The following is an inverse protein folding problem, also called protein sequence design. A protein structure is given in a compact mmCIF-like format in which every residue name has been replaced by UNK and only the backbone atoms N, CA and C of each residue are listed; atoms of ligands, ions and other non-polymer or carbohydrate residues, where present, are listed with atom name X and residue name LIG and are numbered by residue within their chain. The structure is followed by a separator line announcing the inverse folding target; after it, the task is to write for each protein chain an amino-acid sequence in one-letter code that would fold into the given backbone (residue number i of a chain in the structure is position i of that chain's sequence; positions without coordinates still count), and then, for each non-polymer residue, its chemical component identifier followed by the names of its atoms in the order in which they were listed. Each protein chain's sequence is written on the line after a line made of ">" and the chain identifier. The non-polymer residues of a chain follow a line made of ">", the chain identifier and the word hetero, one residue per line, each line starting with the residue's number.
data_IF_208524058997
#
_entry.id   IF_208524058997
#
_cell.length_a   1.000
_cell.length_b   1.000
_cell.length_c   1.000
_cell.angle_alpha   90.00
_cell.angle_beta   90.00
_cell.angle_gamma   90.00
#
_symmetry.space_group_name_H-M   'P 1'
#
loop_
_entity.id
_entity.type
_entity.pdbx_description
1 polymer ?
#
# COMPACT_ATOMS: atom_id res chain seq x y z
N UNK A 1 -65.68 2.62 -6.42
CA UNK A 1 -66.26 1.34 -7.32
C UNK A 1 -66.24 2.52 -8.45
N UNK A 2 -65.79 1.86 -9.17
CA UNK A 2 -65.24 1.60 -11.00
C UNK A 2 -64.36 3.19 -11.08
N UNK A 3 -62.92 2.42 -11.17
CA UNK A 3 -62.19 3.33 -12.40
C UNK A 3 -60.94 3.02 -11.82
N UNK A 4 -60.90 1.45 -12.27
CA UNK A 4 -59.23 0.83 -12.37
C UNK A 4 -59.52 -0.26 -13.20
N UNK A 5 -59.43 0.16 -14.59
CA UNK A 5 -59.02 -0.82 -15.95
C UNK A 5 -59.46 -0.79 -17.09
N UNK A 6 -57.92 0.59 -17.84
CA UNK A 6 -57.19 0.38 -19.10
C UNK A 6 -55.95 0.82 -19.61
N UNK A 7 -54.83 0.34 -19.20
CA UNK A 7 -53.85 1.18 -19.97
C UNK A 7 -52.86 -0.10 -19.80
N UNK A 8 -52.92 -1.01 -20.00
CA UNK A 8 -52.26 -2.61 -19.68
C UNK A 8 -52.02 -2.96 -21.60
N UNK A 9 -51.86 -2.81 -22.44
CA UNK A 9 -52.13 -3.53 -23.99
C UNK A 9 -51.15 -2.58 -24.73
N UNK A 10 -50.30 -1.81 -25.15
CA UNK A 10 -49.81 -1.08 -26.24
C UNK A 10 -47.72 -1.01 -25.56
N UNK A 11 -47.72 -2.19 -25.45
CA UNK A 11 -45.93 -2.06 -26.01
C UNK A 11 -45.52 -3.58 -26.09
N UNK A 12 -45.85 -4.02 -26.48
CA UNK A 12 -45.27 -5.60 -26.89
C UNK A 12 -45.48 -5.77 -28.44
N UNK A 13 -44.78 -4.69 -29.74
CA UNK A 13 -44.29 -5.26 -30.59
C UNK A 13 -43.83 -4.10 -31.25
N UNK A 14 -42.68 -3.89 -30.92
CA UNK A 14 -41.13 -2.96 -31.63
C UNK A 14 -40.28 -3.38 -31.22
N UNK A 15 -39.78 -4.50 -30.75
CA UNK A 15 -38.55 -5.14 -30.18
C UNK A 15 -37.78 -6.31 -30.91
N UNK A 16 -38.23 -6.60 -32.38
CA UNK A 16 -38.11 -7.97 -33.07
C UNK A 16 -37.37 -7.43 -34.11
N UNK A 17 -37.50 -6.22 -34.73
CA UNK A 17 -37.47 -5.97 -36.18
C UNK A 17 -36.05 -4.99 -36.29
N UNK A 18 -35.01 -4.90 -35.16
CA UNK A 18 -33.97 -4.14 -34.75
C UNK A 18 -33.05 -5.66 -35.41
N UNK A 19 -32.90 -6.59 -34.94
CA UNK A 19 -31.78 -7.68 -34.67
C UNK A 19 -31.08 -8.20 -36.16
N UNK A 20 -31.75 -7.99 -37.12
CA UNK A 20 -31.06 -8.82 -38.19
C UNK A 20 -30.57 -7.88 -39.32
N UNK A 21 -30.38 -6.36 -38.74
CA UNK A 21 -29.32 -5.92 -40.23
C UNK A 21 -28.24 -6.09 -39.76
N UNK A 22 -27.96 -5.99 -38.59
CA UNK A 22 -26.45 -6.06 -38.21
C UNK A 22 -25.24 -7.45 -38.42
N UNK A 23 -25.92 -8.31 -38.59
CA UNK A 23 -25.51 -9.13 -39.10
C UNK A 23 -24.51 -9.56 -40.54
N UNK A 24 -24.95 -8.35 -41.37
CA UNK A 24 -24.43 -8.66 -43.01
C UNK A 24 -23.82 -8.14 -43.55
N UNK A 25 -22.74 -7.40 -42.60
CA UNK A 25 -21.77 -6.28 -42.90
C UNK A 25 -19.80 -6.37 -42.12
N UNK A 26 -20.28 -7.31 -41.89
CA UNK A 26 -18.64 -7.96 -40.77
C UNK A 26 -17.90 -8.96 -41.61
N UNK A 27 -18.48 -9.61 -42.94
CA UNK A 27 -17.98 -11.14 -43.31
C UNK A 27 -17.60 -10.54 -44.54
N UNK A 28 -17.37 -9.45 -45.49
CA UNK A 28 -16.27 -8.74 -46.47
C UNK A 28 -15.33 -8.20 -46.23
N UNK A 29 -14.45 -8.29 -45.11
CA UNK A 29 -13.09 -7.58 -44.92
C UNK A 29 -11.84 -8.13 -44.74
N UNK A 30 -12.46 -9.79 -44.55
CA UNK A 30 -11.11 -10.21 -44.20
C UNK A 30 -10.77 -11.67 -45.03
N UNK A 31 -10.44 -11.11 -46.56
CA UNK A 31 -10.01 -11.88 -47.48
C UNK A 31 -9.31 -10.95 -48.76
N UNK A 32 -8.20 -10.33 -48.11
CA UNK A 32 -7.29 -9.70 -49.37
C UNK A 32 -6.20 -8.70 -48.42
N UNK A 33 -4.85 -9.79 -47.92
CA UNK A 33 -3.73 -9.39 -47.80
C UNK A 33 -3.35 -10.59 -47.61
N UNK A 34 -2.84 -11.39 -48.31
CA UNK A 34 -2.13 -12.26 -48.31
C UNK A 34 -1.40 -12.87 -49.84
N UNK A 35 -0.36 -12.05 -49.88
CA UNK A 35 0.91 -12.49 -51.33
C UNK A 35 1.81 -11.23 -51.04
N UNK A 36 3.20 -11.71 -51.26
CA UNK A 36 4.47 -11.00 -51.94
C UNK A 36 4.77 -9.95 -50.44
N UNK A 37 6.17 -10.43 -50.18
CA UNK A 37 7.48 -10.15 -50.55
C UNK A 37 8.41 -11.10 -50.41
N UNK A 38 8.86 -11.25 -51.16
CA UNK A 38 10.38 -12.79 -51.05
C UNK A 38 11.66 -11.57 -50.94
N UNK A 39 12.29 -12.36 -50.39
CA UNK A 39 14.11 -12.21 -50.45
C UNK A 39 14.69 -10.77 -50.14
N UNK A 40 15.49 -10.30 -49.00
CA UNK A 40 17.27 -10.17 -49.45
C UNK A 40 17.76 -10.34 -48.39
N UNK A 41 18.16 -11.26 -47.91
CA UNK A 41 19.42 -11.75 -46.93
C UNK A 41 20.91 -10.99 -47.28
N UNK A 42 21.03 -9.68 -46.84
CA UNK A 42 22.15 -8.91 -46.58
C UNK A 42 23.00 -9.58 -45.70
N UNK A 43 24.05 -10.07 -46.15
CA UNK A 43 25.47 -10.72 -45.73
C UNK A 43 26.53 -9.63 -45.14
N UNK A 44 26.44 -9.92 -43.80
CA UNK A 44 27.47 -8.93 -42.64
C UNK A 44 28.98 -9.59 -43.04
N UNK A 45 30.09 -8.63 -43.47
CA UNK A 45 31.20 -9.41 -43.50
C UNK A 45 31.86 -9.06 -42.24
N UNK A 46 33.05 -10.26 -41.89
CA UNK A 46 33.32 -10.15 -40.31
C UNK A 46 34.44 -9.39 -40.46
N UNK A 47 34.51 -8.59 -38.94
CA UNK A 47 35.61 -7.41 -39.15
C UNK A 47 36.80 -8.00 -37.71
N UNK A 48 37.50 -7.90 -38.42
CA UNK A 48 39.13 -7.92 -38.07
C UNK A 48 39.23 -8.22 -36.87
N UNK A 49 39.88 -9.07 -36.10
CA UNK A 49 40.64 -9.30 -34.69
C UNK A 49 41.85 -8.29 -34.79
N UNK A 50 41.93 -7.11 -34.02
CA UNK A 50 43.30 -6.68 -33.90
C UNK A 50 43.55 -6.51 -32.53
N UNK A 51 45.04 -6.92 -32.70
CA UNK A 51 45.91 -7.57 -31.55
C UNK A 51 46.19 -6.23 -30.83
N UNK A 52 45.79 -6.61 -29.23
CA UNK A 52 46.28 -5.95 -28.10
C UNK A 52 47.20 -6.58 -27.68
N UNK A 53 48.35 -5.57 -27.63
CA UNK A 53 49.69 -5.69 -27.05
C UNK A 53 49.42 -5.62 -25.60
N UNK A 54 50.32 -6.79 -24.61
CA UNK A 54 50.34 -6.57 -23.07
C UNK A 54 51.18 -5.54 -22.79
N UNK A 55 50.57 -4.57 -21.76
CA UNK A 55 51.45 -3.36 -21.11
C UNK A 55 51.13 -4.03 -19.32
N UNK A 56 52.12 -4.21 -18.95
CA UNK A 56 52.39 -4.36 -17.45
C UNK A 56 51.77 -3.35 -16.45
N UNK A 57 50.84 -3.41 -15.88
CA UNK A 57 50.31 -2.32 -14.87
C UNK A 57 51.58 -2.08 -13.18
N UNK A 58 52.36 -0.95 -13.24
CA UNK A 58 52.84 -0.75 -12.10
C UNK A 58 51.79 0.12 -10.96
N UNK A 59 52.04 0.14 -9.77
CA UNK A 59 51.58 1.02 -9.21
C UNK A 59 49.78 0.42 -8.43
N UNK A 60 50.31 -0.01 -7.30
CA UNK A 60 49.05 -0.05 -6.16
C UNK A 60 48.48 1.21 -5.83
N UNK A 61 47.11 1.99 -5.72
CA UNK A 61 46.72 2.58 -4.73
C UNK A 61 45.61 1.53 -4.36
N UNK A 62 45.20 1.44 -2.95
CA UNK A 62 44.34 0.73 -2.63
C UNK A 62 43.66 1.98 -2.12
N UNK A 63 42.36 2.04 -2.62
CA UNK A 63 41.51 2.90 -2.12
C UNK A 63 40.22 1.67 -1.69
N UNK A 64 40.68 1.85 -0.29
CA UNK A 64 39.91 0.98 0.88
C UNK A 64 38.38 1.49 0.40
N UNK A 65 37.74 1.22 -0.02
CA UNK A 65 36.36 1.79 -0.20
C UNK A 65 35.83 0.98 0.96
N UNK A 66 35.71 0.97 2.54
CA UNK A 66 35.05 0.30 3.48
C UNK A 66 34.28 0.34 3.20
N UNK A 67 33.36 -0.98 2.71
CA UNK A 67 31.78 -1.66 2.95
C UNK A 67 31.24 -0.54 4.76
N UNK A 68 31.08 0.24 4.34
CA UNK A 68 29.85 0.66 5.92
C UNK A 68 29.05 -0.71 5.89
N UNK A 69 29.36 -1.55 6.63
CA UNK A 69 28.47 -2.79 7.37
C UNK A 69 27.64 -1.70 8.15
N UNK A 70 26.19 -1.81 7.39
CA UNK A 70 25.38 -0.99 8.77
C UNK A 70 25.31 -1.93 10.06
N UNK A 71 25.96 -1.27 11.07
CA UNK A 71 25.51 -1.96 12.20
C UNK A 71 24.48 -2.17 12.49
N UNK A 72 23.70 -3.61 13.03
CA UNK A 72 22.23 -3.65 13.25
C UNK A 72 22.12 -2.83 13.59
N UNK A 73 20.38 -2.63 13.48
CA UNK A 73 19.78 -1.06 13.65
C UNK A 73 19.20 -1.38 15.27
N UNK A 74 19.25 -0.62 16.48
CA UNK A 74 19.19 -0.58 17.11
C UNK A 74 17.32 -1.48 17.32
N UNK A 75 16.93 -2.65 17.99
CA UNK A 75 15.75 -2.90 18.23
C UNK A 75 14.83 -2.29 19.38
N UNK A 76 14.11 -1.33 18.66
CA UNK A 76 13.18 -0.49 19.38
C UNK A 76 12.06 -0.98 20.13
N UNK A 77 11.55 -2.45 18.99
CA UNK A 77 9.76 -2.34 19.11
C UNK A 77 9.82 -3.94 18.67
N UNK A 78 9.00 -4.70 19.27
CA UNK A 78 8.39 -5.89 18.89
C UNK A 78 7.86 -6.33 18.18
N UNK A 79 6.94 -5.34 17.75
CA UNK A 79 5.63 -5.35 16.87
C UNK A 79 5.61 -3.95 16.38
N UNK A 80 5.24 -4.22 15.02
CA UNK A 80 4.67 -2.71 14.45
C UNK A 80 3.14 -2.77 13.77
N UNK A 81 2.37 -1.74 14.02
CA UNK A 81 0.84 -1.57 13.80
C UNK A 81 1.20 -0.14 12.70
N UNK A 82 0.68 -0.60 11.80
CA UNK A 82 0.50 0.84 10.54
C UNK A 82 -0.78 1.00 10.02
N UNK A 83 -1.47 1.77 10.56
CA UNK A 83 -2.70 2.34 10.05
C UNK A 83 -2.57 3.43 9.09
N UNK A 84 -3.45 3.30 8.41
CA UNK A 84 -3.50 4.19 6.78
C UNK A 84 -4.47 4.72 6.33
N UNK A 85 -4.11 6.23 6.60
CA UNK A 85 -6.13 6.80 6.39
C UNK A 85 -5.34 7.74 5.05
N UNK A 86 -6.63 8.19 4.35
CA UNK A 86 -6.71 8.83 3.15
C UNK A 86 -6.93 10.12 2.57
N UNK A 87 -6.47 10.71 1.66
CA UNK A 87 -6.06 11.87 1.26
C UNK A 87 -6.30 12.80 2.58
N UNK A 88 -5.65 12.78 3.61
CA UNK A 88 -5.32 14.33 4.36
C UNK A 88 -4.58 14.82 4.18
N UNK A 89 -4.84 16.40 4.26
CA UNK A 89 -3.35 17.44 4.35
C UNK A 89 -3.46 17.97 5.14
N UNK A 90 -1.89 18.14 5.43
CA UNK A 90 -1.33 18.36 6.81
C UNK A 90 -1.88 19.41 7.48
N UNK A 91 -2.22 20.56 7.06
CA UNK A 91 -2.68 21.14 7.29
C UNK A 91 -4.45 21.03 8.23
N UNK A 92 -5.09 20.52 7.67
CA UNK A 92 -6.78 20.09 8.13
C UNK A 92 -6.32 19.07 9.56
N UNK A 93 -4.77 18.32 9.25
CA UNK A 93 -5.11 17.15 10.04
C UNK A 93 -4.15 17.80 11.70
N UNK A 94 -3.28 18.58 11.52
CA UNK A 94 -2.51 19.65 12.66
C UNK A 94 -3.81 19.82 13.58
N UNK A 95 -4.46 20.60 12.54
CA UNK A 95 -5.86 21.03 13.38
C UNK A 95 -7.25 20.63 14.25
N UNK A 96 -7.22 19.20 13.67
CA UNK A 96 -8.05 18.18 13.99
C UNK A 96 -7.59 17.72 15.49
N UNK A 97 -8.95 18.49 16.36
CA UNK A 97 -8.08 18.22 18.04
C UNK A 97 -8.36 16.65 18.24
N UNK A 98 -8.48 15.17 17.79
CA UNK A 98 -8.26 14.06 18.10
C UNK A 98 -6.71 14.01 17.89
N UNK A 99 -6.31 14.47 16.57
CA UNK A 99 -4.62 14.48 15.64
C UNK A 99 -4.43 15.07 16.99
N UNK A 100 -4.39 16.12 16.87
CA UNK A 100 -3.28 17.35 18.34
C UNK A 100 -3.31 16.64 18.89
N UNK A 101 -3.91 15.65 19.62
CA UNK A 101 -4.47 15.45 21.01
C UNK A 101 -3.78 14.12 21.43
N UNK A 102 -3.59 13.19 20.17
CA UNK A 102 -2.30 12.49 19.95
C UNK A 102 -1.27 13.22 19.57
N UNK A 103 -0.84 13.68 18.68
CA UNK A 103 0.53 14.08 18.83
C UNK A 103 1.01 14.27 19.60
N UNK A 104 0.15 14.55 21.21
CA UNK A 104 0.86 14.89 22.42
C UNK A 104 2.00 13.89 23.11
N UNK A 105 1.22 12.60 22.78
CA UNK A 105 1.94 11.23 23.01
C UNK A 105 2.37 10.50 22.15
N UNK A 106 3.74 11.10 21.48
CA UNK A 106 4.14 10.69 20.68
C UNK A 106 5.22 11.79 19.58
N UNK A 107 5.97 11.31 18.08
CA UNK A 107 6.56 11.86 17.77
C UNK A 107 5.40 11.84 16.09
N UNK A 108 4.88 13.19 16.10
CA UNK A 108 4.39 14.00 14.86
C UNK A 108 5.19 14.64 13.89
N UNK A 109 5.51 14.01 12.78
CA UNK A 109 6.24 15.18 12.22
C UNK A 109 5.75 16.29 10.78
N UNK A 110 6.21 17.22 11.00
CA UNK A 110 6.18 18.48 10.39
C UNK A 110 6.05 18.91 9.03
N UNK A 111 7.62 17.59 8.47
CA UNK A 111 7.86 17.82 7.19
C UNK A 111 8.05 16.49 6.53
N UNK A 112 6.81 15.70 6.46
CA UNK A 112 6.55 14.50 5.61
C UNK A 112 5.42 14.66 4.94
N UNK A 113 5.92 13.73 3.72
CA UNK A 113 5.53 13.77 2.12
C UNK A 113 5.18 12.04 2.07
N UNK A 114 4.12 12.75 1.27
CA UNK A 114 3.84 10.83 0.10
C UNK A 114 4.39 11.20 -0.49
N UNK A 115 4.65 10.15 -1.45
CA UNK A 115 6.12 10.08 -2.72
C UNK A 115 5.13 10.61 -3.63
N UNK A 116 3.75 10.04 -4.27
CA UNK A 116 2.79 10.35 -5.43
C UNK A 116 1.63 10.30 -5.48
N UNK A 117 1.26 10.88 -6.22
CA UNK A 117 -0.59 11.19 -6.55
C UNK A 117 -0.78 9.94 -7.52
N UNK A 118 -1.79 9.30 -7.93
CA UNK A 118 -2.69 9.09 -6.85
C UNK A 118 -2.00 7.83 -5.89
N UNK A 119 -3.29 7.19 -4.62
CA UNK A 119 -3.36 6.46 -4.04
C UNK A 119 -1.83 5.42 -3.92
N UNK A 120 -2.48 4.62 -4.89
CA UNK A 120 -1.74 3.12 -4.99
C UNK A 120 -0.27 2.95 -5.14
N UNK A 121 -0.02 3.89 -6.15
CA UNK A 121 1.93 4.07 -5.64
C UNK A 121 2.35 4.06 -4.57
N UNK A 122 1.72 4.94 -3.23
CA UNK A 122 1.99 4.96 -2.34
C UNK A 122 2.05 3.39 -1.34
N UNK A 123 0.98 3.11 -1.48
CA UNK A 123 0.85 1.58 -1.22
C UNK A 123 1.48 0.65 -1.51
N UNK A 124 2.22 0.44 -2.73
CA UNK A 124 3.34 0.04 -3.03
C UNK A 124 4.70 -0.11 -2.64
N UNK A 125 4.60 1.17 -2.76
CA UNK A 125 6.00 2.12 -1.65
C UNK A 125 6.10 1.66 -0.46
N UNK A 126 4.96 1.62 0.19
CA UNK A 126 5.27 1.30 1.94
C UNK A 126 5.52 0.06 2.24
N UNK A 127 5.34 -1.30 1.04
CA UNK A 127 5.34 -2.51 1.64
C UNK A 127 6.68 -3.08 0.85
N UNK A 128 6.84 -2.39 -0.20
CA UNK A 128 7.76 -2.82 -1.63
C UNK A 128 8.59 -2.17 -1.41
N UNK A 129 9.44 -0.91 -1.07
CA UNK A 129 10.77 0.40 -1.22
C UNK A 129 10.14 0.53 -2.67
N UNK A 130 8.97 0.83 -3.41
CA UNK A 130 9.09 1.02 -5.06
C UNK A 130 7.65 0.82 -5.12
N UNK A 131 7.47 1.94 -6.11
CA UNK A 131 5.87 1.52 -6.83
C UNK A 131 5.54 0.64 -8.26
N UNK A 132 6.99 0.63 -8.45
CA UNK A 132 7.46 -0.69 -9.64
C UNK A 132 7.18 -0.09 -11.00
N UNK A 133 6.98 1.79 -11.04
CA UNK A 133 7.12 2.87 -11.70
C UNK A 133 5.55 2.76 -12.34
N UNK A 134 4.39 2.56 -11.37
CA UNK A 134 2.87 2.55 -11.50
C UNK A 134 2.63 4.50 -11.51
N UNK A 135 3.65 4.91 -11.10
CA UNK A 135 3.21 6.24 -10.87
C UNK A 135 3.56 7.23 -12.36
N UNK A 136 3.94 6.41 -13.16
CA UNK A 136 4.27 6.93 -14.52
C UNK A 136 3.23 6.82 -15.70
N UNK A 137 2.34 6.09 -15.07
CA UNK A 137 1.10 5.43 -16.00
C UNK A 137 0.50 6.98 -16.23
N UNK A 138 -0.58 7.39 -16.67
CA UNK A 138 -1.66 8.12 -16.71
C UNK A 138 -2.22 7.76 -15.19
N UNK A 139 -3.46 9.25 -14.49
CA UNK A 139 -3.57 9.11 -13.37
C UNK A 139 -4.66 8.12 -13.31
N UNK A 140 -5.68 7.63 -14.37
CA UNK A 140 -6.61 6.49 -13.88
C UNK A 140 -5.57 4.78 -13.94
N UNK A 141 -4.93 5.39 -14.79
CA UNK A 141 -4.02 3.35 -14.80
C UNK A 141 -3.30 3.20 -13.62
N UNK A 142 -2.35 4.69 -13.51
CA UNK A 142 -1.66 4.57 -12.05
C UNK A 142 -2.67 4.24 -10.44
N UNK A 143 -4.11 4.27 -10.39
CA UNK A 143 -4.48 4.10 -9.20
C UNK A 143 -5.32 2.92 -9.85
N UNK A 144 -5.30 2.10 -10.84
CA UNK A 144 -5.64 0.72 -10.96
C UNK A 144 -5.17 -0.38 -10.58
N UNK A 145 -5.01 -1.06 -9.65
CA UNK A 145 -4.39 -2.55 -9.06
C UNK A 145 -3.67 -3.51 -10.08
N UNK A 146 -3.02 -3.70 -9.78
CA UNK A 146 -2.12 -4.42 -10.75
C UNK A 146 -1.55 -5.83 -10.10
N UNK A 147 -1.43 -7.37 -10.50
CA UNK A 147 -1.05 -7.88 -9.64
C UNK A 147 0.72 -8.54 -10.37
N UNK A 148 1.32 -8.80 -9.31
CA UNK A 148 2.99 -8.33 -9.33
C UNK A 148 3.18 -10.06 -9.48
N UNK A 149 4.05 -10.93 -10.35
CA UNK A 149 4.25 -11.84 -10.54
C UNK A 149 5.04 -12.24 -9.18
N UNK A 150 5.17 -14.05 -9.09
CA UNK A 150 5.88 -14.67 -8.32
C UNK A 150 7.15 -14.66 -8.78
N UNK A 151 7.99 -13.29 -8.36
CA UNK A 151 9.56 -13.66 -8.65
C UNK A 151 10.48 -12.41 -7.66
N UNK A 152 11.74 -12.69 -8.35
CA UNK A 152 12.60 -11.94 -7.27
C UNK A 152 12.73 -10.40 -7.90
N UNK A 153 12.03 -10.17 -8.68
CA UNK A 153 11.73 -8.61 -8.43
C UNK A 153 11.13 -7.95 -7.82
N UNK A 154 9.87 -9.00 -7.61
CA UNK A 154 8.15 -8.21 -6.78
C UNK A 154 7.95 -8.59 -5.34
N UNK A 155 9.33 -8.89 -4.89
CA UNK A 155 9.47 -8.56 -3.29
C UNK A 155 8.79 -7.87 -2.31
N UNK A 156 8.15 -8.37 -1.17
CA UNK A 156 7.72 -7.04 -0.03
C UNK A 156 8.66 -7.06 1.23
N UNK A 157 8.30 -6.33 2.07
CA UNK A 157 8.54 -6.66 3.74
C UNK A 157 7.85 -8.09 3.81
N UNK A 158 6.84 -8.58 3.51
CA UNK A 158 6.01 -10.07 3.77
C UNK A 158 7.41 -11.42 3.58
N UNK A 159 7.69 -10.96 2.52
CA UNK A 159 8.89 -12.14 2.06
C UNK A 159 9.93 -11.96 2.96
N UNK A 160 11.07 -10.94 3.64
CA UNK A 160 11.77 -10.28 4.46
C UNK A 160 11.20 -10.87 5.88
N UNK A 161 10.05 -10.88 6.08
CA UNK A 161 9.36 -10.84 7.75
C UNK A 161 9.70 -12.86 7.45
N UNK A 162 9.03 -13.54 6.68
CA UNK A 162 8.99 -14.34 6.68
C UNK A 162 10.37 -15.20 6.60
N UNK A 163 11.12 -15.21 5.71
CA UNK A 163 12.40 -15.37 5.57
C UNK A 163 13.41 -15.43 7.24
N UNK A 164 13.00 -14.05 7.97
CA UNK A 164 13.37 -14.40 9.49
C UNK A 164 12.74 -15.02 10.26
N UNK A 165 11.96 -15.60 9.72
CA UNK A 165 10.97 -16.14 10.91
C UNK A 165 9.61 -15.40 11.78
N UNK A 166 10.02 -14.28 11.60
CA UNK A 166 8.43 -13.33 11.50
C UNK A 166 7.58 -13.85 11.04
N UNK A 167 6.16 -13.01 11.19
CA UNK A 167 5.13 -13.06 10.81
C UNK A 167 4.36 -11.58 10.94
N UNK A 168 3.57 -11.63 9.68
CA UNK A 168 2.87 -10.60 9.16
C UNK A 168 1.20 -10.44 9.12
N UNK A 169 0.49 -9.82 9.22
CA UNK A 169 -1.09 -9.72 8.56
C UNK A 169 -1.34 -8.13 7.72
N UNK A 170 -2.07 -8.16 6.84
CA UNK A 170 -2.88 -7.22 6.68
C UNK A 170 -4.21 -7.59 7.44
N UNK A 171 -4.85 -6.85 7.94
CA UNK A 171 -6.45 -6.61 8.35
C UNK A 171 -6.68 -5.12 7.92
N UNK A 172 -7.92 -5.81 6.63
CA UNK A 172 -8.61 -4.95 6.28
C UNK A 172 -10.43 -5.02 6.39
N UNK A 173 -10.87 -3.59 6.88
CA UNK A 173 -11.99 -2.97 7.13
C UNK A 173 -13.21 -3.99 6.18
N UNK A 174 -14.07 -4.68 6.07
CA UNK A 174 -14.97 -5.17 5.02
C UNK A 174 -14.42 -5.84 3.47
N UNK A 175 -13.08 -6.17 3.77
CA UNK A 175 -12.66 -7.46 2.95
C UNK A 175 -13.72 -8.48 2.12
N UNK A 176 -14.06 -8.74 1.34
CA UNK A 176 -15.07 -9.61 0.95
C UNK A 176 -14.71 -11.01 1.45
N UNK A 177 -16.13 -11.72 1.68
CA UNK A 177 -15.96 -12.92 2.29
C UNK A 177 -15.31 -14.00 0.94
N UNK A 178 -14.69 -15.41 1.55
CA UNK A 178 -13.97 -16.13 1.10
C UNK A 178 -12.66 -16.84 1.11
N UNK A 179 -12.94 -18.15 0.12
CA UNK A 179 -11.21 -18.58 0.03
C UNK A 179 -10.24 -17.70 -0.36
N UNK A 180 -9.66 -17.21 0.07
CA UNK A 180 -8.00 -16.57 -0.82
C UNK A 180 -8.09 -17.01 -2.08
N UNK A 181 -8.89 -16.68 -3.58
CA UNK A 181 -8.27 -16.00 -4.62
C UNK A 181 -8.88 -14.52 -4.66
N UNK A 182 -8.36 -14.15 -3.90
CA UNK A 182 -8.56 -12.64 -4.47
C UNK A 182 -7.94 -12.41 -5.74
N UNK A 183 -8.14 -13.05 -6.68
CA UNK A 183 -7.41 -13.29 -7.99
C UNK A 183 -8.10 -12.08 -8.92
N UNK A 184 -6.83 -11.87 -9.88
CA UNK A 184 -6.65 -10.89 -11.30
C UNK A 184 -8.43 -10.23 -11.13
N UNK A 185 -10.04 -11.24 -11.28
CA UNK A 185 -10.43 -10.79 -11.69
C UNK A 185 -11.92 -10.00 -11.27
N UNK A 186 -11.40 -9.57 -9.81
CA UNK A 186 -11.73 -8.68 -8.99
C UNK A 186 -11.15 -7.54 -8.82
N UNK A 187 -11.21 -7.04 -10.11
CA UNK A 187 -10.47 -5.45 -10.06
C UNK A 187 -11.77 -4.83 -9.58
N UNK A 188 -12.60 -5.25 -8.59
CA UNK A 188 -14.15 -4.40 -8.08
C UNK A 188 -13.80 -3.98 -7.05
N UNK A 189 -13.69 -2.14 -6.53
CA UNK A 189 -13.74 -1.43 -5.49
C UNK A 189 -15.56 -2.60 -5.30
N UNK A 190 -15.64 -3.59 -4.35
CA UNK A 190 -16.40 -4.17 -4.04
C UNK A 190 -17.42 -2.80 -3.22
N UNK A 191 -18.34 -2.46 -4.21
CA UNK A 191 -19.73 -1.63 -3.37
C UNK A 191 -20.38 -2.74 -2.54
N UNK A 192 -19.47 -3.06 -1.68
CA UNK A 192 -20.52 -3.83 -0.94
C UNK A 192 -21.82 -2.86 -0.21
N UNK A 193 -22.65 -3.29 0.01
CA UNK A 193 -23.89 -2.97 -0.14
C UNK A 193 -24.21 -1.71 1.46
N UNK A 194 -23.04 -1.85 2.42
CA UNK A 194 -22.63 -1.74 3.71
C UNK A 194 -21.53 -0.58 3.71
N UNK A 195 -20.43 -0.77 2.54
CA UNK A 195 -19.38 0.19 2.80
C UNK A 195 -18.30 -0.10 1.98
N UNK A 196 -17.37 0.76 1.87
CA UNK A 196 -16.33 0.74 0.44
C UNK A 196 -15.13 0.06 0.82
N UNK A 197 -14.75 -1.13 0.64
CA UNK A 197 -13.93 -1.86 0.43
C UNK A 197 -12.57 -1.15 -0.63
N UNK A 198 -11.67 -0.88 -0.59
CA UNK A 198 -11.12 -0.68 -1.94
C UNK A 198 -9.38 -1.80 -1.86
N UNK A 199 -9.63 -2.66 -2.22
CA UNK A 199 -8.47 -3.71 -3.04
C UNK A 199 -7.07 -3.09 -3.08
N UNK A 200 -7.22 -1.79 -3.56
CA UNK A 200 -5.79 -1.18 -3.78
C UNK A 200 -4.97 -0.42 -2.36
N UNK A 201 -5.84 -0.06 -1.22
CA UNK A 201 -5.79 -0.37 -0.31
C UNK A 201 -4.63 -0.96 0.74
N UNK A 202 -5.35 -2.87 -0.09
CA UNK A 202 -4.79 -3.90 0.74
C UNK A 202 -3.45 -4.02 -0.11
N UNK A 203 -2.34 -3.56 0.22
CA UNK A 203 -1.15 -3.64 -1.26
C UNK A 203 -0.84 -4.73 -1.45
N UNK A 204 -0.61 -5.98 0.00
CA UNK A 204 0.08 -7.24 0.01
C UNK A 204 -0.90 -8.26 -1.24
N UNK A 205 -2.44 -7.53 -1.42
CA UNK A 205 -2.99 -8.57 -2.30
C UNK A 205 -2.40 -8.40 -3.91
N UNK A 206 -1.54 -7.24 -4.20
CA UNK A 206 -1.03 -7.23 -5.27
C UNK A 206 0.30 -8.00 -5.78
N UNK A 207 0.70 -8.88 -5.39
CA UNK A 207 1.51 -9.57 -4.93
C UNK A 207 1.16 -11.09 -5.20
N UNK A 208 1.70 -11.76 -6.77
CA UNK A 208 1.30 -13.72 -6.24
C UNK A 208 1.32 -14.76 -5.67
N UNK A 209 2.79 -13.83 -4.85
CA UNK A 209 3.20 -14.83 -3.78
C UNK A 209 2.38 -14.55 -2.63
N UNK A 210 1.52 -13.51 -2.01
CA UNK A 210 0.79 -13.68 -1.37
C UNK A 210 -0.51 -14.51 -1.10
N UNK A 211 -0.90 -13.96 -2.32
CA UNK A 211 -2.21 -14.44 -3.13
C UNK A 211 -2.13 -15.81 -2.86
N UNK A 212 -1.23 -16.71 -3.60
CA UNK A 212 -0.12 -17.93 -3.18
C UNK A 212 -0.62 -18.71 -2.26
N UNK A 213 0.45 -18.51 -1.34
CA UNK A 213 1.20 -18.66 -0.05
C UNK A 213 0.62 -18.03 1.42
N UNK A 214 -0.09 -16.99 1.66
CA UNK A 214 -0.03 -15.98 2.58
C UNK A 214 -1.15 -15.66 2.42
N UNK A 215 -2.40 -15.74 1.61
CA UNK A 215 -3.54 -15.28 1.79
C UNK A 215 -3.93 -15.55 3.07
N UNK A 216 -4.01 -16.25 4.17
CA UNK A 216 -5.12 -16.66 5.23
C UNK A 216 -3.87 -15.10 6.31
N UNK A 217 -3.12 -14.38 6.34
CA UNK A 217 -3.04 -13.19 6.24
C UNK A 217 -3.56 -12.02 6.34
N UNK A 218 -4.50 -11.78 5.09
CA UNK A 218 -5.14 -11.09 4.75
C UNK A 218 -6.64 -11.18 5.66
N UNK A 219 -7.09 -10.25 6.74
CA UNK A 219 -7.81 -11.07 7.74
C UNK A 219 -8.88 -9.71 7.44
N UNK A 220 -10.22 -10.07 7.17
CA UNK A 220 -11.58 -9.49 7.21
C UNK A 220 -11.24 -8.59 8.56
N UNK A 221 -11.74 -8.11 9.14
CA UNK A 221 -11.84 -7.11 10.68
C UNK A 221 -12.76 -7.47 10.77
N UNK A 222 -14.12 -7.50 10.48
CA UNK A 222 -15.34 -7.62 10.78
C UNK A 222 -15.56 -8.80 10.69
N UNK A 223 -16.79 -9.73 11.36
CA UNK A 223 -16.90 -10.43 11.30
C UNK A 223 -18.79 -10.61 10.69
N UNK A 224 -18.37 -9.96 10.00
CA UNK A 224 -19.92 -9.85 8.79
C UNK A 224 -21.12 -9.55 10.07
N UNK A 225 -21.06 -9.63 11.29
CA UNK A 225 -22.52 -10.06 12.37
C UNK A 225 -23.06 -8.04 12.73
N UNK A 226 -22.56 -7.45 11.97
CA UNK A 226 -23.35 -6.15 12.41
C UNK A 226 -22.91 -5.54 13.63
N UNK A 227 -21.87 -5.83 14.05
CA UNK A 227 -21.87 -5.15 16.00
C UNK A 227 -20.63 -4.60 15.69
N UNK A 228 -20.49 -3.24 14.68
CA UNK A 228 -19.64 -2.67 14.04
C UNK A 228 -17.92 -3.33 14.83
N UNK A 229 -17.11 -2.07 13.96
CA UNK A 229 -15.77 -2.30 13.83
C UNK A 229 -14.88 -2.56 15.12
N UNK A 230 -16.00 -2.31 16.54
CA UNK A 230 -14.94 -1.89 17.37
C UNK A 230 -15.58 -2.99 18.58
N UNK A 231 -16.24 -4.11 18.04
CA UNK A 231 -16.67 -5.28 18.85
C UNK A 231 -15.42 -6.23 19.27
N UNK A 232 -15.82 -6.80 20.10
CA UNK A 232 -14.99 -7.95 20.90
C UNK A 232 -14.62 -8.84 20.03
N UNK A 233 -15.85 -9.42 18.85
CA UNK A 233 -16.13 -10.21 17.65
C UNK A 233 -14.70 -9.24 16.37
N UNK A 234 -14.17 -8.60 16.56
CA UNK A 234 -13.49 -7.96 15.29
C UNK A 234 -11.97 -8.99 15.60
N UNK A 235 -11.46 -9.30 14.62
CA UNK A 235 -10.75 -10.00 14.59
C UNK A 235 -9.03 -9.61 14.59
N UNK A 236 -9.21 -8.09 14.54
CA UNK A 236 -8.09 -7.55 15.07
C UNK A 236 -8.22 -6.87 16.46
N UNK A 237 -9.10 -6.96 17.33
CA UNK A 237 -9.08 -6.70 18.70
C UNK A 237 -8.94 -7.59 19.24
N UNK A 238 -9.35 -9.25 18.58
CA UNK A 238 -8.61 -10.07 19.42
C UNK A 238 -7.64 -10.92 18.93
N UNK A 239 -6.90 -10.87 18.20
CA UNK A 239 -5.45 -10.49 17.51
C UNK A 239 -4.83 -9.66 18.95
N UNK A 240 -4.83 -8.35 18.91
CA UNK A 240 -3.96 -7.31 19.62
C UNK A 240 -4.39 -8.19 21.33
N UNK A 241 -5.31 -8.57 21.45
CA UNK A 241 -5.83 -8.89 22.76
C UNK A 241 -4.69 -10.58 23.17
N UNK A 242 -4.57 -11.34 21.90
CA UNK A 242 -3.68 -12.78 22.24
C UNK A 242 -2.30 -12.57 21.82
N UNK A 243 -1.75 -11.51 21.01
CA UNK A 243 -0.97 -11.01 20.91
C UNK A 243 -0.27 -11.00 19.40
N UNK A 244 -0.51 -9.62 18.90
CA UNK A 244 -0.20 -9.22 17.29
C UNK A 244 0.97 -9.88 16.74
N UNK A 245 1.23 -10.06 15.75
CA UNK A 245 1.78 -10.54 14.83
C UNK A 245 3.50 -9.17 14.82
N UNK A 246 4.61 -9.80 14.46
CA UNK A 246 5.43 -8.54 14.00
C UNK A 246 5.07 -7.57 13.48
N UNK A 247 4.53 -7.81 12.12
CA UNK A 247 4.40 -6.58 11.24
C UNK A 247 2.51 -6.58 10.83
N UNK A 248 1.93 -5.90 11.45
CA UNK A 248 0.54 -5.35 11.23
C UNK A 248 0.36 -4.40 10.27
N UNK A 249 -0.06 -4.71 9.17
CA UNK A 249 -0.95 -3.71 8.22
C UNK A 249 -2.49 -3.65 8.47
N UNK A 250 -3.09 -2.03 8.78
CA UNK A 250 -4.35 -1.71 8.96
C UNK A 250 -5.03 -1.07 7.65
N UNK A 251 -5.60 -1.45 7.01
CA UNK A 251 -6.62 -0.61 6.45
C UNK A 251 -7.92 -0.56 6.38
N UNK A 252 -8.36 0.81 6.57
CA UNK A 252 -9.47 1.13 7.67
C UNK A 252 -10.71 1.34 6.07
N UNK A 253 -11.42 0.99 5.95
CA UNK A 253 -12.65 1.17 4.69
C UNK A 253 -13.02 2.94 3.79
N UNK A 254 -12.98 2.53 3.02
CA UNK A 254 -13.21 4.66 2.40
C UNK A 254 -13.65 5.43 3.15
N UNK A 255 -14.55 4.98 4.02
CA UNK A 255 -15.32 5.92 5.20
C UNK A 255 -14.41 6.23 6.28
N UNK A 256 -14.09 5.12 6.96
CA UNK A 256 -12.93 5.24 8.33
C UNK A 256 -11.67 5.93 7.94
N UNK A 257 -11.58 5.65 6.67
CA UNK A 257 -9.97 6.04 6.26
C UNK A 257 -10.30 7.86 6.01
N UNK A 258 -11.35 8.32 5.67
CA UNK A 258 -11.13 9.85 5.26
C UNK A 258 -11.53 9.64 3.97
N UNK A 259 -11.51 8.87 3.18
CA UNK A 259 -11.08 8.80 1.40
C UNK A 259 -12.62 9.39 1.21
N UNK A 260 -13.93 8.48 1.37
CA UNK A 260 -15.60 9.23 0.96
C UNK A 260 -16.09 10.32 2.34
N UNK A 261 -15.09 10.56 2.96
CA UNK A 261 -15.17 11.57 4.25
C UNK A 261 -14.81 12.74 4.48
N UNK A 262 -13.92 12.78 5.38
CA UNK A 262 -12.45 13.83 5.55
C UNK A 262 -12.04 13.42 6.38
N UNK A 263 -10.60 14.05 6.70
CA UNK A 263 -9.67 14.29 7.76
C UNK A 263 -11.04 13.81 9.46
N UNK A 264 -11.76 15.07 9.94
CA UNK A 264 -12.20 15.04 10.99
C UNK A 264 -13.00 13.57 11.09
N UNK A 265 -13.31 12.67 10.20
CA UNK A 265 -14.71 11.89 10.19
C UNK A 265 -13.29 10.66 10.79
N UNK A 266 -12.25 10.73 9.80
CA UNK A 266 -11.17 9.47 9.96
C UNK A 266 -10.16 9.65 11.44
N UNK A 267 -10.15 11.00 11.98
CA UNK A 267 -9.29 11.09 13.26
C UNK A 267 -10.71 11.07 14.09
N UNK A 268 -11.98 11.22 14.29
CA UNK A 268 -12.93 10.59 15.49
C UNK A 268 -12.64 9.38 15.63
N UNK A 269 -12.72 8.41 14.07
CA UNK A 269 -12.72 7.04 14.15
C UNK A 269 -11.46 6.29 14.76
N UNK A 270 -10.79 7.18 14.37
CA UNK A 270 -8.94 6.35 14.92
C UNK A 270 -8.97 6.62 16.51
N UNK A 271 -8.97 7.63 16.98
CA UNK A 271 -9.44 7.91 18.12
C UNK A 271 -9.96 6.96 19.37
N UNK A 272 -11.48 6.89 18.73
CA UNK A 272 -12.05 5.41 19.19
C UNK A 272 -11.68 4.06 18.95
N UNK A 273 -10.66 3.92 17.48
CA UNK A 273 -9.84 3.04 17.59
C UNK A 273 -8.85 2.70 18.36
N UNK A 274 -8.18 3.65 18.36
CA UNK A 274 -6.90 3.32 19.18
C UNK A 274 -7.82 3.11 20.77
N UNK A 275 -8.32 3.83 21.66
CA UNK A 275 -9.16 3.54 22.86
C UNK A 275 -9.43 2.29 22.88
N UNK A 276 -9.77 1.92 22.13
CA UNK A 276 -10.61 0.06 22.09
C UNK A 276 -9.49 -0.81 22.04
N UNK A 277 -8.73 -0.53 21.26
CA UNK A 277 -7.81 -1.34 20.79
C UNK A 277 -6.65 -1.87 21.34
N UNK A 278 -5.86 -0.58 21.99
CA UNK A 278 -4.48 -0.38 22.35
C UNK A 278 -4.88 -0.60 23.92
N UNK A 279 -5.80 -1.40 24.61
CA UNK A 279 -5.10 -1.15 26.35
C UNK A 279 -3.92 -1.14 26.63
N UNK A 280 -3.48 -0.62 27.65
CA UNK A 280 -2.01 -0.18 28.44
C UNK A 280 -0.75 -1.36 28.10
N UNK A 281 -1.67 -2.63 28.33
CA UNK A 281 -0.95 -4.16 28.14
C UNK A 281 -0.66 -3.90 26.91
N UNK A 282 -1.09 -3.89 25.47
CA UNK A 282 -0.82 -4.15 24.59
C UNK A 282 0.31 -2.75 23.75
N UNK A 283 0.28 -1.81 24.36
CA UNK A 283 1.19 -0.75 24.30
C UNK A 283 2.53 -1.12 24.08
N UNK A 284 2.83 -1.80 25.22
CA UNK A 284 4.63 -2.12 25.91
C UNK A 284 5.26 -2.81 24.33
N UNK A 285 6.01 -2.35 23.90
CA UNK A 285 6.81 -2.96 22.80
C UNK A 285 6.10 -3.00 21.57
N UNK A 286 5.35 -2.17 21.54
CA UNK A 286 4.21 -1.70 20.12
C UNK A 286 4.15 -0.70 19.72
N UNK A 287 4.68 -0.56 18.17
CA UNK A 287 4.97 0.94 17.45
C UNK A 287 3.49 0.91 16.97
N UNK A 288 2.86 2.03 16.89
CA UNK A 288 2.14 2.04 16.35
C UNK A 288 1.80 3.51 15.26
N UNK A 289 1.81 3.23 14.20
CA UNK A 289 2.16 4.51 13.41
C UNK A 289 0.92 5.06 12.44
N UNK A 290 0.56 5.94 12.02
CA UNK A 290 -0.67 6.71 11.74
C UNK A 290 0.02 7.19 10.81
N UNK A 291 -0.45 7.27 9.46
CA UNK A 291 0.25 8.16 8.43
C UNK A 291 -1.42 8.27 7.46
N UNK A 292 -1.10 9.48 6.45
CA UNK A 292 -1.89 8.96 5.51
C UNK A 292 -0.68 9.02 4.40
N UNK A 293 -1.94 8.14 3.16
CA UNK A 293 -1.49 7.63 1.91
C UNK A 293 -0.96 8.49 1.05
N UNK A 294 -1.51 9.90 0.82
CA UNK A 294 -1.57 11.17 0.01
C UNK A 294 -2.06 11.93 1.03
N UNK A 295 -1.79 13.41 0.48
CA UNK A 295 -2.47 14.42 0.36
C UNK A 295 -3.84 14.95 -0.51
N UNK A 296 -4.97 15.40 0.36
CA UNK A 296 -6.20 15.72 -0.70
C UNK A 296 -5.27 16.92 -1.88
N UNK A 297 -4.45 16.53 -2.83
CA UNK A 297 -4.62 17.40 -3.95
C UNK A 297 -3.48 18.70 -3.97
N UNK A 298 -2.84 18.41 -3.02
CA UNK A 298 -2.02 19.33 -2.57
C UNK A 298 -0.72 19.13 -3.42
N UNK A 299 -0.15 20.12 -4.20
CA UNK A 299 1.41 19.69 -5.22
C UNK A 299 2.73 19.17 -4.42
N UNK A 300 2.53 19.35 -2.93
CA UNK A 300 3.93 19.42 -2.33
C UNK A 300 3.42 17.85 -1.43
N UNK A 301 2.10 17.34 -1.63
CA UNK A 301 1.74 16.21 -0.79
C UNK A 301 2.26 16.15 0.42
N UNK A 302 2.38 17.07 1.25
CA UNK A 302 2.90 16.98 2.63
C UNK A 302 1.54 16.38 3.39
N UNK A 303 1.76 15.33 4.16
CA UNK A 303 0.80 14.59 4.95
C UNK A 303 1.10 14.42 6.39
N UNK A 304 0.03 14.17 7.25
CA UNK A 304 0.35 13.84 8.60
C UNK A 304 0.35 12.57 9.02
N UNK A 305 1.42 12.31 10.02
CA UNK A 305 2.39 11.26 9.93
C UNK A 305 2.86 11.35 11.44
N UNK A 306 2.20 10.05 12.28
CA UNK A 306 2.73 9.88 13.73
C UNK A 306 2.86 8.45 14.90
N UNK A 307 3.93 8.67 15.64
CA UNK A 307 4.51 7.45 15.90
C UNK A 307 3.98 7.48 17.28
N UNK A 308 3.57 6.13 17.90
CA UNK A 308 3.13 6.28 19.04
C UNK A 308 3.93 4.69 19.56
N UNK A 309 3.65 4.79 21.29
CA UNK A 309 4.20 3.43 21.55
C UNK A 309 4.87 4.07 22.50
N UNK A 310 5.14 2.97 24.03
CA UNK A 310 6.44 3.34 24.90
C UNK A 310 7.69 3.07 24.74
N UNK A 311 8.40 3.43 23.54
CA UNK A 311 9.39 3.23 22.90
C UNK A 311 9.84 4.68 22.51
N UNK A 312 8.73 5.70 22.24
CA UNK A 312 9.13 6.62 21.47
C UNK A 312 8.86 7.71 22.74
N UNK A 313 9.53 8.75 22.49
CA UNK A 313 9.29 9.83 23.52
C UNK A 313 8.24 10.41 23.21
N UNK A 314 7.49 11.30 23.75
CA UNK A 314 6.41 12.03 24.02
C UNK A 314 6.98 13.30 23.48
N UNK A 315 5.73 14.04 22.94
CA UNK A 315 6.08 15.40 22.28
C UNK A 315 6.83 16.33 23.05
N UNK A 316 6.87 16.83 23.99
CA UNK A 316 7.33 17.29 25.31
C UNK A 316 8.62 17.34 24.97
N UNK A 317 9.39 15.65 24.74
CA UNK A 317 10.75 15.05 24.74
C UNK A 317 11.50 15.21 23.31
N UNK A 318 10.31 15.45 21.88
CA UNK A 318 11.26 15.51 21.20
C UNK A 318 11.75 16.61 20.86
N UNK A 319 13.15 16.67 19.76
CA UNK A 319 13.53 17.42 19.08
C UNK A 319 12.97 18.23 17.92
N UNK A 320 12.22 19.45 17.90
CA UNK A 320 11.88 20.02 16.92
C UNK A 320 12.53 19.36 15.47
N UNK A 321 13.60 19.59 15.46
CA UNK A 321 14.63 19.39 13.74
C UNK A 321 14.33 17.78 13.68
N UNK A 322 14.41 17.01 14.41
CA UNK A 322 14.69 15.52 14.37
C UNK A 322 12.80 15.75 13.52
N UNK A 323 11.94 16.25 13.94
CA UNK A 323 10.52 15.95 13.48
C UNK A 323 9.97 16.68 12.38
N UNK A 324 11.40 17.82 11.47
CA UNK A 324 11.12 18.86 10.67
C UNK A 324 12.09 18.36 9.46
N UNK A 325 12.83 17.16 9.74
CA UNK A 325 13.24 16.62 8.58
C UNK A 325 12.30 16.33 7.65
N UNK A 326 13.36 16.33 6.39
CA UNK A 326 11.87 15.43 5.39
C UNK A 326 11.87 14.21 5.50
N UNK A 327 10.76 13.45 5.38
CA UNK A 327 10.78 12.33 5.84
C UNK A 327 9.19 11.82 4.53
N UNK A 328 9.59 10.58 4.20
CA UNK A 328 8.58 9.81 3.41
C UNK A 328 8.27 8.53 3.49
N UNK A 329 7.25 7.44 2.72
CA UNK A 329 6.88 6.37 3.23
C UNK A 329 8.21 5.28 2.98
N UNK A 330 9.19 5.42 2.38
CA UNK A 330 10.36 4.86 2.33
C UNK A 330 11.71 5.34 3.76
N UNK A 331 11.44 6.31 4.11
CA UNK A 331 11.37 6.21 5.95
C UNK A 331 10.98 5.27 6.85
N UNK A 332 9.82 5.38 6.84
CA UNK A 332 9.12 4.45 7.56
C UNK A 332 9.26 2.96 7.49
N UNK A 333 9.40 2.05 6.20
CA UNK A 333 9.79 1.41 5.86
C UNK A 333 11.23 0.84 5.94
N UNK A 334 12.10 2.01 5.97
CA UNK A 334 13.57 1.65 6.11
C UNK A 334 14.00 1.33 7.35
N UNK A 335 12.94 2.46 8.59
CA UNK A 335 13.07 1.95 9.59
C UNK A 335 12.34 0.80 10.75
N UNK A 336 11.39 0.32 9.59
CA UNK A 336 11.18 -0.89 10.43
C UNK A 336 12.34 -1.95 9.97
N UNK A 337 12.82 -2.08 8.59
CA UNK A 337 13.31 -2.86 8.05
C UNK A 337 14.80 -3.24 9.07
N UNK A 338 15.43 -1.89 9.12
CA UNK A 338 16.03 -1.64 10.54
C UNK A 338 16.38 -2.35 11.98
N UNK A 339 14.80 -2.11 12.37
CA UNK A 339 14.49 -2.67 13.55
C UNK A 339 14.73 -4.03 13.82
N UNK A 340 13.85 -4.79 12.50
CA UNK A 340 13.76 -6.23 12.66
C UNK A 340 15.27 -6.85 12.04
N UNK A 341 16.14 -6.06 11.62
CA UNK A 341 17.29 -6.48 11.14
C UNK A 341 17.02 -7.30 9.54
N UNK A 342 16.19 -6.60 8.87
CA UNK A 342 15.98 -6.87 7.38
C UNK A 342 16.85 -6.02 6.40
N UNK A 343 17.05 -6.78 5.47
CA UNK A 343 17.63 -5.89 4.23
C UNK A 343 16.82 -5.47 3.54
N UNK A 344 17.08 -4.31 3.02
CA UNK A 344 16.20 -3.47 2.16
C UNK A 344 15.68 -4.36 0.77
N UNK A 345 14.39 -3.51 0.34
CA UNK A 345 14.04 -4.18 -0.86
C UNK A 345 14.37 -3.83 -1.73
N UNK A 346 14.15 -2.59 -2.43
CA UNK A 346 14.06 -1.57 -3.18
C UNK A 346 15.17 -0.39 -3.17
N UNK A 347 15.28 0.01 -4.17
CA UNK A 347 15.94 1.81 -4.40
C UNK A 347 15.50 2.69 -3.32
N UNK A 348 14.18 3.02 -3.36
CA UNK A 348 13.59 3.87 -2.36
C UNK A 348 13.35 3.60 -0.66
N UNK A 349 13.51 2.52 -0.28
CA UNK A 349 13.94 1.70 0.96
C UNK A 349 15.38 1.93 1.16
N UNK A 350 16.19 1.41 0.38
CA UNK A 350 17.63 1.30 0.23
C UNK A 350 18.27 2.90 1.05
N UNK A 351 18.13 4.32 -0.13
CA UNK A 351 18.41 5.15 -0.08
C UNK A 351 17.73 5.95 0.61
N UNK A 352 16.92 5.48 1.58
CA UNK A 352 15.99 6.59 2.83
C UNK A 352 16.66 6.22 4.06
N UNK A 353 17.14 7.35 5.03
CA UNK A 353 17.89 6.71 5.90
C UNK A 353 16.55 6.43 7.10
N UNK A 354 16.44 5.64 8.11
CA UNK A 354 15.81 5.48 8.92
C UNK A 354 15.32 6.62 10.03
N UNK A 355 14.35 6.30 10.80
CA UNK A 355 14.11 7.66 11.19
C UNK A 355 14.59 7.78 12.99
N UNK A 356 15.46 8.15 12.88
CA UNK A 356 16.19 7.85 14.86
C UNK A 356 15.90 8.96 15.36
N UNK A 357 16.46 8.98 16.57
CA UNK A 357 16.24 10.67 17.93
C UNK A 357 15.39 10.53 18.27
N UNK A 358 13.88 9.46 17.73
CA UNK A 358 13.03 9.79 18.77
C UNK A 358 12.20 8.79 19.60
N UNK A 359 13.41 8.12 19.72
CA UNK A 359 13.37 6.44 20.61
C UNK A 359 13.61 7.25 21.96
N UNK A 360 13.50 6.57 23.10
CA UNK A 360 13.52 6.45 24.50
C UNK A 360 15.04 6.23 24.84
#
# INVERSE_FOLDING_TARGET
>A
MFHECQMKSICAGRAESFRKVICAVCIAILFSYLCTTVGSAVAIPPSQADKITTAKPSGQTKDNATQAGTKPGAHHFDRVVIIVLENGDYEAAVKDPNLADLATHGASFSNFHALFHPSYPNYLAMVAGTDFGVHRRERFMADRQINFPNDAAHKTIADRLIAKGLDFKNYAEELPEGNCPFRIDSQHVSKSKKGDYARKHVPFLSFEEVQERWCDRMVRVDSGKGNGLLSDDNYFVRDAKAGLVAYSFYSPNMNNDGHNTNVRFAAEWLHKFLDKTFPEKLRKGTLVIVTFDESDHNADNRIYTLFLGDMVKEASQQDPKVLSRHYTHYNVLRTIEDNFGLEPLAEGDRDAPSITDIWK
#
